data_IF_715930113966
#
_entry.id   IF_715930113966
#
_cell.length_a   1.000
_cell.length_b   1.000
_cell.length_c   1.000
_cell.angle_alpha   90.00
_cell.angle_beta   90.00
_cell.angle_gamma   90.00
#
_symmetry.space_group_name_H-M   'P 1'
#
loop_
_entity.id
_entity.type
_entity.pdbx_description
1 polymer ?
#
# COMPACT_ATOMS: atom_id res chain seq x y z
N UNK A 1 -27.19 -4.35 8.56
CA UNK A 1 -26.76 -2.84 9.18
C UNK A 1 -24.89 -3.59 8.98
N UNK A 2 -24.29 -2.39 8.48
CA UNK A 2 -22.77 -2.65 9.06
C UNK A 2 -22.57 -2.02 9.98
N UNK A 3 -22.10 -2.77 11.12
CA UNK A 3 -21.03 -2.07 12.36
C UNK A 3 -19.92 -1.70 11.82
N UNK A 4 -19.67 -0.40 12.21
CA UNK A 4 -18.04 -0.04 11.92
C UNK A 4 -17.72 1.03 12.66
N UNK A 5 -16.31 0.45 13.26
CA UNK A 5 -15.47 1.18 13.99
C UNK A 5 -14.65 1.75 13.03
N UNK A 6 -14.70 3.36 13.27
CA UNK A 6 -13.69 4.02 13.14
C UNK A 6 -12.29 4.95 13.96
N UNK A 7 -11.37 4.24 13.16
CA UNK A 7 -9.94 4.39 13.88
C UNK A 7 -9.44 5.39 13.34
N UNK A 8 -9.64 6.72 13.73
CA UNK A 8 -8.55 8.15 13.30
C UNK A 8 -8.50 8.50 14.39
N UNK A 9 -6.70 9.34 14.47
CA UNK A 9 -6.59 10.14 15.60
C UNK A 9 -7.14 11.72 15.24
N UNK A 10 -7.14 12.12 14.01
CA UNK A 10 -7.60 13.30 13.53
C UNK A 10 -9.25 13.58 13.99
N UNK A 11 -9.74 14.50 14.66
CA UNK A 11 -11.12 14.18 15.05
C UNK A 11 -11.75 14.88 14.20
N UNK A 12 -11.25 15.95 12.95
CA UNK A 12 -12.16 16.67 11.85
C UNK A 12 -12.58 15.30 11.09
N UNK A 13 -11.74 14.40 10.65
CA UNK A 13 -11.89 13.23 10.01
C UNK A 13 -12.33 12.44 10.40
N UNK A 14 -11.98 12.12 11.54
CA UNK A 14 -13.15 11.15 12.17
C UNK A 14 -14.54 11.48 12.54
N UNK A 15 -14.56 12.82 12.74
CA UNK A 15 -15.95 13.00 12.81
C UNK A 15 -17.14 13.57 10.78
N UNK A 16 -15.77 13.60 10.22
CA UNK A 16 -16.45 13.70 8.94
C UNK A 16 -16.52 12.44 8.61
N UNK A 17 -15.97 11.29 8.72
CA UNK A 17 -16.26 10.08 8.11
C UNK A 17 -17.58 9.57 8.63
N UNK A 18 -17.75 9.89 10.12
CA UNK A 18 -18.83 9.40 11.04
C UNK A 18 -20.19 9.97 10.38
N UNK A 19 -20.02 11.53 10.29
CA UNK A 19 -21.49 11.75 9.53
C UNK A 19 -21.60 11.34 8.49
N UNK A 20 -20.41 11.39 7.62
CA UNK A 20 -20.50 10.71 6.12
C UNK A 20 -21.58 9.33 6.28
N UNK A 21 -21.55 8.37 6.99
CA UNK A 21 -21.78 7.16 6.89
C UNK A 21 -23.15 6.66 7.58
N UNK A 22 -23.31 7.85 8.56
CA UNK A 22 -24.25 7.54 9.52
C UNK A 22 -25.52 8.29 8.88
N UNK A 23 -25.47 9.20 7.57
CA UNK A 23 -26.58 9.35 6.76
C UNK A 23 -26.99 8.58 6.15
N UNK A 24 -26.42 6.92 5.54
CA UNK A 24 -27.20 5.77 5.48
C UNK A 24 -27.23 4.92 6.32
N UNK A 25 -28.80 4.12 6.62
CA UNK A 25 -29.35 3.56 7.20
C UNK A 25 -29.01 2.18 7.13
N UNK A 26 -27.81 1.85 6.34
CA UNK A 26 -27.28 0.65 5.99
C UNK A 26 -25.97 0.43 7.33
N UNK A 27 -25.16 1.86 7.88
CA UNK A 27 -23.95 1.50 8.55
C UNK A 27 -24.61 1.92 10.45
N UNK A 28 -23.48 1.90 10.81
CA UNK A 28 -23.62 1.79 11.73
C UNK A 28 -22.15 2.20 12.54
N UNK A 29 -21.68 3.37 12.65
CA UNK A 29 -20.60 4.09 13.40
C UNK A 29 -21.10 3.34 14.82
N UNK A 30 -20.18 2.16 15.50
CA UNK A 30 -20.29 1.77 16.57
C UNK A 30 -19.57 1.99 17.70
N UNK A 31 -18.13 2.05 17.22
CA UNK A 31 -17.31 3.33 18.20
C UNK A 31 -16.17 4.27 17.08
N UNK A 32 -15.62 5.00 18.03
CA UNK A 32 -14.43 5.67 17.31
C UNK A 32 -13.66 5.53 18.48
N UNK A 33 -12.30 5.41 17.72
CA UNK A 33 -10.71 4.73 18.76
C UNK A 33 -10.08 5.85 18.29
N UNK A 34 -9.39 6.75 18.87
CA UNK A 34 -8.40 7.55 18.92
C UNK A 34 -6.99 7.44 18.50
N UNK A 35 -6.50 6.42 19.04
CA UNK A 35 -5.17 5.69 19.16
C UNK A 35 -4.88 3.91 19.15
N UNK A 36 -3.53 3.41 19.71
CA UNK A 36 -3.58 2.49 19.27
C UNK A 36 -4.19 1.24 20.26
N UNK A 37 -4.01 1.43 21.88
CA UNK A 37 -4.26 1.37 22.71
C UNK A 37 -6.25 0.94 22.79
N UNK A 38 -6.58 1.86 22.44
CA UNK A 38 -8.12 1.89 22.12
C UNK A 38 -8.48 1.42 21.27
N UNK A 39 -7.79 1.01 19.96
CA UNK A 39 -8.08 0.26 19.30
C UNK A 39 -8.48 -1.34 19.66
N UNK A 40 -7.01 -1.31 20.15
CA UNK A 40 -7.16 -3.35 20.92
C UNK A 40 -7.65 -3.70 21.64
N UNK A 41 -8.09 -2.69 22.41
CA UNK A 41 -8.92 -2.86 23.24
C UNK A 41 -10.76 -3.26 22.77
N UNK A 42 -11.00 -1.72 22.24
CA UNK A 42 -12.42 -1.66 21.52
C UNK A 42 -12.28 -2.72 20.32
N UNK A 43 -11.98 -3.16 19.59
CA UNK A 43 -11.18 -4.48 18.85
C UNK A 43 -11.70 -5.65 19.00
N UNK A 44 -11.38 -5.97 20.41
CA UNK A 44 -11.81 -7.09 21.32
C UNK A 44 -13.14 -7.38 21.48
N UNK A 45 -13.77 -5.77 22.02
CA UNK A 45 -14.55 -6.15 23.19
C UNK A 45 -16.06 -5.60 22.09
N UNK A 46 -16.00 -4.51 21.03
CA UNK A 46 -17.01 -4.31 20.44
C UNK A 46 -17.56 -4.80 19.02
N UNK A 47 -18.87 -5.47 19.11
CA UNK A 47 -19.10 -6.43 17.86
C UNK A 47 -19.29 -5.33 16.45
N UNK A 48 -18.53 -5.43 15.53
CA UNK A 48 -18.36 -4.84 14.42
C UNK A 48 -17.98 -5.65 13.04
N UNK A 49 -18.45 -5.03 11.74
CA UNK A 49 -17.73 -5.84 10.42
C UNK A 49 -16.58 -5.38 9.80
N UNK A 50 -16.63 -4.09 9.96
CA UNK A 50 -15.10 -2.67 9.75
C UNK A 50 -15.01 -2.21 10.22
N UNK A 51 -13.39 -1.70 10.33
CA UNK A 51 -12.87 -0.75 10.72
C UNK A 51 -12.18 -0.18 9.52
N UNK A 52 -12.48 1.36 9.63
CA UNK A 52 -12.25 2.53 8.59
C UNK A 52 -10.90 2.97 9.75
N UNK A 53 -9.50 2.31 9.16
CA UNK A 53 -8.60 2.68 10.04
C UNK A 53 -7.48 4.00 9.02
N UNK A 54 -7.11 5.00 9.84
CA UNK A 54 -6.49 5.69 9.57
C UNK A 54 -4.77 5.52 9.03
N UNK A 55 -4.37 5.95 7.69
CA UNK A 55 -2.70 5.69 7.83
C UNK A 55 -1.90 5.81 8.83
N UNK A 56 -2.19 7.15 9.22
CA UNK A 56 -1.06 7.62 10.75
C UNK A 56 -1.39 6.62 11.94
N UNK A 57 -2.34 6.40 12.22
CA UNK A 57 -2.70 5.18 13.08
C UNK A 57 -1.81 3.61 12.75
N UNK A 58 -2.00 3.53 11.51
CA UNK A 58 -1.71 2.07 11.07
C UNK A 58 -0.05 2.16 11.12
N UNK A 59 0.48 3.22 10.64
CA UNK A 59 1.76 3.30 10.58
C UNK A 59 2.67 3.08 12.29
N UNK A 60 1.79 3.84 13.01
CA UNK A 60 2.01 3.86 14.24
C UNK A 60 2.62 2.44 15.01
N UNK A 61 1.56 1.95 14.76
CA UNK A 61 1.25 0.22 15.57
C UNK A 61 1.69 -1.05 14.32
N UNK A 62 2.12 -0.59 13.13
CA UNK A 62 2.94 -1.15 12.32
C UNK A 62 1.88 -2.06 11.58
N UNK A 63 1.72 -2.31 9.88
CA UNK A 63 0.74 -2.62 9.35
C UNK A 63 0.83 -4.28 9.48
N UNK A 64 1.86 -4.74 10.24
CA UNK A 64 1.85 -6.17 10.73
C UNK A 64 0.45 -6.21 11.54
N UNK A 65 0.06 -5.01 12.80
CA UNK A 65 -0.79 -5.22 13.28
C UNK A 65 -2.25 -5.54 12.80
N UNK A 66 -2.56 -5.48 11.98
CA UNK A 66 -3.73 -5.88 10.98
C UNK A 66 -3.68 -7.09 10.54
N UNK A 67 -2.92 -7.92 10.36
CA UNK A 67 -2.96 -9.82 10.37
C UNK A 67 -3.13 -10.22 11.97
N UNK A 68 -2.17 -9.43 12.79
CA UNK A 68 -2.77 -9.80 14.38
C UNK A 68 -4.31 -9.51 14.75
N UNK A 69 -4.76 -8.32 14.40
CA UNK A 69 -6.42 -8.36 14.81
C UNK A 69 -7.09 -9.14 13.78
N UNK A 70 -6.59 -9.72 12.26
CA UNK A 70 -7.71 -10.36 12.21
C UNK A 70 -7.40 -11.97 11.84
N UNK A 71 -6.51 -12.32 12.93
CA UNK A 71 -6.03 -13.46 13.31
C UNK A 71 -7.55 -13.83 14.54
N UNK A 72 -7.16 -12.53 15.81
CA UNK A 72 -8.14 -12.78 16.54
C UNK A 72 -9.71 -12.65 16.22
N UNK A 73 -10.40 -11.78 15.08
CA UNK A 73 -11.38 -11.67 14.60
C UNK A 73 -11.27 -11.84 13.04
N UNK A 74 -11.52 -13.04 12.48
CA UNK A 74 -11.06 -13.44 11.03
C UNK A 74 -12.45 -12.79 9.91
N UNK A 75 -13.70 -12.43 10.73
CA UNK A 75 -14.73 -11.82 10.08
C UNK A 75 -14.12 -10.10 9.97
N UNK A 76 -14.00 -9.34 10.42
CA UNK A 76 -13.49 -8.58 10.37
C UNK A 76 -12.52 -7.67 9.08
N UNK A 77 -13.09 -6.74 8.63
CA UNK A 77 -12.77 -6.37 7.47
C UNK A 77 -11.82 -4.78 7.61
N UNK A 78 -10.80 -4.67 6.80
CA UNK A 78 -9.97 -3.66 7.05
C UNK A 78 -10.06 -2.31 6.12
N UNK A 79 -10.59 -1.46 6.19
CA UNK A 79 -10.48 -0.42 5.25
C UNK A 79 -9.52 0.67 5.69
N UNK A 80 -8.45 1.12 4.80
CA UNK A 80 -7.40 1.79 5.15
C UNK A 80 -7.64 3.25 4.12
N UNK A 81 -7.63 4.44 5.40
CA UNK A 81 -7.38 5.65 4.45
C UNK A 81 -6.68 6.22 4.95
N UNK A 82 -6.24 7.23 3.95
CA UNK A 82 -4.81 7.98 3.73
C UNK A 82 -5.04 9.68 3.18
N UNK A 83 -3.97 10.25 3.58
CA UNK A 83 -4.37 11.56 3.46
C UNK A 83 -4.07 11.77 1.86
N UNK A 84 -2.55 11.10 1.77
CA UNK A 84 -1.63 11.18 0.86
C UNK A 84 -1.61 9.22 -0.16
N UNK A 85 -1.96 9.75 -1.29
CA UNK A 85 -1.01 8.37 -2.35
C UNK A 85 -0.01 7.94 -1.76
N UNK A 86 -0.33 6.76 -1.28
CA UNK A 86 1.80 5.84 -0.96
C UNK A 86 0.94 4.40 -1.18
N UNK A 87 1.54 4.58 -2.57
CA UNK A 87 1.34 3.35 -3.46
C UNK A 87 2.52 1.83 -2.37
N UNK A 88 3.61 2.25 -1.91
CA UNK A 88 4.11 1.25 -1.50
C UNK A 88 3.25 1.04 0.57
N UNK A 89 3.13 1.78 1.08
CA UNK A 89 2.35 1.29 2.43
C UNK A 89 0.68 0.80 2.17
N UNK A 90 0.16 1.13 0.56
CA UNK A 90 -0.97 0.51 0.27
C UNK A 90 -0.44 -1.02 -0.22
N UNK A 91 0.13 -0.87 -1.35
CA UNK A 91 0.36 -2.41 -0.96
C UNK A 91 1.12 -3.22 0.30
N UNK A 92 1.52 -3.03 1.04
CA UNK A 92 1.84 -3.59 2.33
C UNK A 92 0.54 -3.64 3.62
N UNK A 93 -0.35 -2.68 3.39
CA UNK A 93 -1.46 -2.42 4.10
C UNK A 93 -1.87 -4.16 3.78
N UNK A 94 -2.27 -4.14 2.36
CA UNK A 94 -3.35 -5.31 1.56
C UNK A 94 -2.66 -6.77 1.85
N UNK A 95 -1.16 -6.60 2.14
CA UNK A 95 -0.39 -7.49 1.85
C UNK A 95 -0.14 -8.11 3.61
N UNK A 96 -0.67 -6.87 4.77
CA UNK A 96 -1.19 -7.75 5.88
C UNK A 96 -2.08 -7.78 6.32
N UNK A 97 -3.30 -7.63 5.16
CA UNK A 97 -4.92 -8.24 5.38
C UNK A 97 -5.78 -7.00 5.40
N UNK A 98 -5.03 -5.64 4.99
CA UNK A 98 -5.99 -4.97 4.64
C UNK A 98 -7.13 -5.21 3.30
N UNK A 99 -8.65 -4.90 3.60
CA UNK A 99 -9.53 -5.05 2.54
C UNK A 99 -9.48 -4.46 1.69
N UNK A 100 -9.26 -2.59 1.75
CA UNK A 100 -9.53 -1.78 0.86
C UNK A 100 -8.61 -0.37 1.19
N UNK A 101 -8.21 0.15 0.75
CA UNK A 101 -7.47 1.35 0.77
C UNK A 101 -8.14 2.53 -0.37
N UNK A 102 -8.16 3.51 0.33
CA UNK A 102 -8.55 4.62 -0.11
C UNK A 102 -8.02 6.03 0.30
N UNK A 103 -7.91 6.76 -0.68
CA UNK A 103 -7.44 8.20 -0.68
C UNK A 103 -8.58 9.13 -0.10
N UNK A 104 -7.84 10.51 0.66
CA UNK A 104 -9.32 11.46 1.15
C UNK A 104 -9.51 12.31 -0.10
N UNK A 105 -9.50 12.36 -1.24
CA UNK A 105 -10.13 13.07 -2.11
C UNK A 105 -11.53 12.46 -2.66
N UNK A 106 -11.35 11.22 -2.36
CA UNK A 106 -12.82 10.47 -2.24
C UNK A 106 -13.98 11.24 -2.15
N UNK A 107 -14.89 10.84 -3.02
CA UNK A 107 -16.34 11.82 -2.50
C UNK A 107 -16.60 10.72 -1.36
N UNK A 108 -18.34 11.44 -0.59
CA UNK A 108 -18.60 10.68 0.46
C UNK A 108 -19.37 9.47 -0.40
N UNK A 109 -19.60 9.39 -1.37
CA UNK A 109 -20.13 8.20 -2.15
C UNK A 109 -19.22 7.42 -1.94
N UNK A 110 -18.34 7.29 -2.28
CA UNK A 110 -16.88 6.32 -2.76
C UNK A 110 -16.10 5.86 -1.38
N UNK A 111 -16.73 6.60 0.05
CA UNK A 111 -16.73 6.49 1.48
C UNK A 111 -17.31 5.33 1.79
N UNK A 112 -19.01 5.84 0.97
CA UNK A 112 -19.85 4.62 1.13
C UNK A 112 -19.53 3.42 0.66
N UNK A 113 -19.54 3.52 -0.76
CA UNK A 113 -19.16 2.38 -1.25
C UNK A 113 -18.15 1.47 -0.86
N UNK A 114 -17.02 1.74 -0.46
CA UNK A 114 -15.71 1.28 -0.31
C UNK A 114 -16.34 0.76 0.99
N UNK A 115 -16.81 0.79 1.97
CA UNK A 115 -17.19 -0.05 3.39
C UNK A 115 -18.20 -0.83 2.50
N UNK A 116 -19.18 -0.54 1.83
CA UNK A 116 -20.04 -1.87 1.10
C UNK A 116 -18.97 -3.04 0.74
N UNK A 117 -18.51 -2.50 0.06
CA UNK A 117 -17.29 -3.37 -0.83
C UNK A 117 -16.58 -4.20 0.31
N UNK A 118 -15.91 -3.52 1.12
CA UNK A 118 -14.79 -4.00 1.74
C UNK A 118 -15.74 -5.34 3.34
N UNK A 119 -17.13 -4.28 4.01
CA UNK A 119 -18.08 -5.55 4.18
C UNK A 119 -18.27 -7.02 3.89
N UNK A 120 -18.65 -6.60 1.98
CA UNK A 120 -18.92 -7.51 1.59
C UNK A 120 -17.26 -8.78 1.23
N UNK A 121 -16.50 -8.31 2.29
CA UNK A 121 -15.18 -8.92 1.51
C UNK A 121 -14.64 -8.77 0.22
N UNK A 122 -14.91 -7.95 -0.45
CA UNK A 122 -14.20 -7.23 -1.76
C UNK A 122 -13.19 -6.44 -1.91
N UNK A 123 -12.06 -6.70 -2.60
CA UNK A 123 -11.08 -5.60 -2.42
C UNK A 123 -11.86 -4.44 -2.78
N UNK A 124 -11.49 -3.08 -2.40
CA UNK A 124 -11.67 -1.91 -2.78
C UNK A 124 -10.71 -0.88 -3.19
N UNK A 125 -10.30 -0.10 -3.90
CA UNK A 125 -9.12 1.00 -4.10
C UNK A 125 -9.33 2.17 -4.96
N UNK A 126 -9.24 3.12 -4.85
CA UNK A 126 -9.06 4.47 -5.26
C UNK A 126 -9.19 3.83 -6.43
N UNK A 127 -9.51 4.88 -8.06
CA UNK A 127 -8.93 4.43 -8.81
C UNK A 127 -7.36 5.00 -9.34
N UNK A 128 -7.50 5.96 -8.62
CA UNK A 128 -5.70 6.87 -9.25
C UNK A 128 -4.57 5.47 -8.43
N UNK A 129 -5.10 4.59 -7.00
CA UNK A 129 -4.15 3.80 -6.33
C UNK A 129 -4.22 2.84 -7.33
N UNK A 130 -5.55 2.16 -8.05
CA UNK A 130 -5.39 1.38 -8.81
C UNK A 130 -4.70 1.39 -10.32
N UNK A 131 -4.78 2.49 -10.44
CA UNK A 131 -3.85 2.60 -11.95
C UNK A 131 -2.74 2.92 -11.79
N UNK A 132 -1.58 2.76 -10.28
CA UNK A 132 -0.67 3.05 -10.43
C UNK A 132 0.34 1.75 -9.61
N UNK A 133 -0.83 0.94 -9.30
CA UNK A 133 -0.87 -0.50 -8.41
C UNK A 133 -0.98 -1.52 -10.24
N UNK A 134 -2.02 -0.72 -11.00
CA UNK A 134 -1.94 -1.46 -12.44
C UNK A 134 -0.59 -1.60 -12.84
N UNK A 135 0.16 -0.17 -13.30
CA UNK A 135 0.80 0.31 -13.74
C UNK A 135 2.35 -0.59 -13.42
N UNK A 136 2.03 -0.68 -11.88
CA UNK A 136 3.29 -1.77 -11.46
C UNK A 136 3.29 -2.69 -11.95
N UNK A 137 2.46 -3.20 -12.03
CA UNK A 137 1.56 -4.90 -11.96
C UNK A 137 2.47 -5.08 -14.11
N UNK A 138 2.03 -4.01 -14.45
CA UNK A 138 2.09 -4.15 -16.00
C UNK A 138 3.52 -4.17 -16.42
N UNK A 139 4.54 -2.67 -16.00
CA UNK A 139 5.75 -2.94 -16.02
C UNK A 139 6.43 -3.96 -14.82
N UNK A 140 5.91 -5.65 -14.31
CA UNK A 140 5.85 -6.26 -13.61
C UNK A 140 6.38 -7.34 -14.85
N UNK A 141 5.21 -7.42 -15.90
CA UNK A 141 4.42 -8.44 -16.88
C UNK A 141 5.77 -8.24 -18.13
N UNK A 142 5.78 -7.20 -18.24
CA UNK A 142 6.84 -6.16 -19.33
C UNK A 142 8.60 -6.48 -18.48
N UNK A 143 8.90 -6.98 -17.60
CA UNK A 143 10.07 -7.04 -16.79
C UNK A 143 10.61 -8.58 -16.65
N UNK A 144 10.19 -9.42 -17.50
CA UNK A 144 11.62 -10.66 -17.56
C UNK A 144 12.82 -9.91 -17.44
N UNK A 145 13.22 -8.41 -17.49
CA UNK A 145 14.36 -8.21 -17.88
C UNK A 145 15.39 -7.89 -17.08
N UNK A 146 15.18 -8.30 -15.67
CA UNK A 146 16.26 -8.12 -14.76
C UNK A 146 16.99 -9.60 -14.77
N UNK A 147 16.66 -10.62 -15.57
CA UNK A 147 17.13 -11.88 -15.64
C UNK A 147 18.20 -11.43 -16.97
N UNK A 148 18.37 -9.96 -17.75
CA UNK A 148 19.26 -9.40 -18.42
C UNK A 148 20.18 -8.88 -17.92
N UNK A 149 20.32 -8.26 -16.65
CA UNK A 149 21.54 -7.50 -16.19
C UNK A 149 22.06 -8.57 -15.97
N UNK A 150 23.55 -7.85 -16.24
CA UNK A 150 24.71 -8.70 -15.05
C UNK A 150 24.97 -8.17 -13.85
N UNK A 151 25.47 -8.77 -13.04
CA UNK A 151 26.32 -8.90 -11.35
C UNK A 151 26.18 -7.31 -11.31
N UNK A 152 26.91 -6.60 -12.40
CA UNK A 152 27.32 -5.22 -11.98
C UNK A 152 26.27 -4.32 -12.08
N UNK A 153 25.50 -4.54 -13.53
CA UNK A 153 24.09 -3.28 -13.99
C UNK A 153 23.39 -3.89 -12.74
N UNK A 154 22.95 -4.73 -12.30
CA UNK A 154 22.25 -5.14 -10.99
C UNK A 154 22.36 -3.98 -9.78
N UNK A 155 23.95 -4.07 -9.40
CA UNK A 155 24.29 -3.35 -8.40
C UNK A 155 24.14 -1.98 -8.03
N UNK A 156 24.62 -1.35 -9.76
CA UNK A 156 24.16 -0.11 -10.00
C UNK A 156 22.91 0.23 -9.78
N UNK A 157 22.11 -0.71 -10.95
CA UNK A 157 20.67 -0.32 -10.83
C UNK A 157 19.77 0.15 -9.37
N UNK A 158 20.07 -1.03 -8.34
CA UNK A 158 19.38 -0.84 -7.31
C UNK A 158 20.10 0.41 -6.74
N UNK A 159 21.48 0.59 -6.37
CA UNK A 159 22.29 1.78 -5.96
C UNK A 159 21.07 3.20 -6.33
N UNK A 160 21.21 3.33 -7.92
CA UNK A 160 20.62 4.31 -8.78
C UNK A 160 18.95 4.47 -8.16
N UNK A 161 18.07 3.07 -7.94
CA UNK A 161 17.02 3.12 -7.62
C UNK A 161 16.65 3.37 -6.03
N UNK A 162 17.83 3.76 -5.33
CA UNK A 162 17.41 3.98 -3.85
C UNK A 162 17.69 5.76 -4.35
N UNK A 163 17.69 6.46 -5.28
CA UNK A 163 18.04 7.94 -5.55
C UNK A 163 19.04 8.32 -5.40
N UNK A 164 20.23 7.81 -4.92
CA UNK A 164 21.89 8.09 -5.13
C UNK A 164 22.08 8.30 -6.61
N UNK A 165 22.71 9.46 -6.58
CA UNK A 165 23.20 10.16 -8.27
C UNK A 165 24.57 9.72 -8.02
N UNK A 166 24.81 9.61 -9.66
CA UNK A 166 25.60 9.21 -10.26
C UNK A 166 27.21 9.15 -9.68
N UNK A 167 27.31 10.48 -9.10
CA UNK A 167 28.46 10.87 -8.56
C UNK A 167 28.89 9.84 -7.05
N UNK A 168 27.75 9.58 -6.49
CA UNK A 168 28.09 9.02 -5.42
C UNK A 168 28.06 7.47 -5.46
N UNK A 169 27.23 7.18 -6.24
CA UNK A 169 27.36 5.56 -7.02
C UNK A 169 28.96 5.38 -7.44
N UNK A 170 29.82 6.04 -8.45
CA UNK A 170 30.39 6.25 -8.65
C UNK A 170 31.62 6.07 -7.59
N UNK A 171 31.75 6.92 -6.55
CA UNK A 171 32.63 7.13 -5.59
C UNK A 171 32.51 6.22 -4.34
N UNK A 172 31.22 5.06 -4.69
CA UNK A 172 31.29 3.91 -3.64
C UNK A 172 31.72 2.72 -4.65
N UNK A 173 31.43 2.86 -5.53
CA UNK A 173 32.20 1.62 -6.21
C UNK A 173 33.27 1.63 -7.28
N UNK A 174 34.12 2.70 -6.06
CA UNK A 174 35.72 2.97 -7.20
C UNK A 174 35.44 3.09 -8.60
N UNK A 175 34.65 3.81 -9.05
CA UNK A 175 34.25 3.98 -10.73
C UNK A 175 34.73 5.42 -10.81
N UNK A 176 34.69 5.80 -12.56
CA UNK A 176 34.09 6.93 -13.05
C UNK A 176 32.45 7.31 -13.16
N UNK A 177 32.45 8.25 -13.13
CA UNK A 177 31.00 9.01 -13.25
C UNK A 177 30.46 8.33 -14.77
N UNK A 178 31.33 8.66 -15.59
CA UNK A 178 31.62 7.95 -17.00
C UNK A 178 31.24 6.23 -17.41
N UNK A 179 31.61 5.89 -16.21
CA UNK A 179 31.30 4.48 -16.04
C UNK A 179 29.67 4.00 -15.91
N UNK A 180 29.59 4.66 -14.86
CA UNK A 180 28.32 4.73 -14.30
C UNK A 180 27.09 5.37 -15.42
N UNK A 181 27.04 6.60 -16.33
CA UNK A 181 26.54 6.42 -16.68
C UNK A 181 26.76 5.74 -18.38
N UNK A 182 27.90 5.12 -18.30
CA UNK A 182 27.29 3.73 -19.45
C UNK A 182 26.77 2.94 -18.96
N UNK A 183 27.04 2.19 -17.90
CA UNK A 183 25.86 1.01 -16.95
C UNK A 183 24.40 1.80 -16.97
N UNK A 184 24.30 3.03 -16.53
CA UNK A 184 22.89 3.08 -16.34
C UNK A 184 22.15 3.42 -18.16
N UNK A 185 22.97 3.70 -18.94
CA UNK A 185 22.65 3.69 -20.35
C UNK A 185 22.06 2.46 -20.98
N UNK A 186 23.64 1.23 -20.51
CA UNK A 186 22.89 -0.18 -21.01
C UNK A 186 21.89 -0.90 -20.12
N UNK A 187 21.30 -0.35 -18.80
CA UNK A 187 20.35 -0.72 -18.05
C UNK A 187 19.19 -0.64 -18.54
N UNK A 188 19.14 0.78 -18.83
CA UNK A 188 17.68 1.08 -19.54
C UNK A 188 17.62 0.69 -20.96
N UNK A 189 18.78 0.53 -21.71
CA UNK A 189 18.43 -0.14 -23.12
C UNK A 189 17.87 -1.68 -23.05
N UNK A 190 18.45 -2.23 -21.67
CA UNK A 190 17.91 -3.97 -21.43
C UNK A 190 16.57 -4.08 -20.98
N UNK A 191 16.24 -2.78 -20.19
CA UNK A 191 15.06 -2.98 -19.55
C UNK A 191 13.73 -2.22 -20.32
N UNK A 192 14.28 -1.68 -21.40
CA UNK A 192 13.35 -0.94 -22.50
C UNK A 192 12.76 0.27 -21.49
N UNK A 193 13.19 0.77 -20.61
CA UNK A 193 12.71 1.99 -20.05
C UNK A 193 13.81 3.60 -20.49
N UNK A 194 12.41 4.26 -20.48
CA UNK A 194 12.09 5.20 -22.05
C UNK A 194 13.06 6.38 -21.08
N UNK A 195 13.26 6.66 -19.88
CA UNK A 195 13.87 7.85 -19.36
C UNK A 195 14.28 7.64 -18.06
N UNK A 196 15.11 8.52 -17.45
CA UNK A 196 15.24 8.16 -15.74
C UNK A 196 14.15 8.07 -14.73
N UNK A 197 13.22 9.13 -15.06
CA UNK A 197 11.85 9.03 -14.30
C UNK A 197 11.59 7.43 -14.13
N UNK A 198 11.37 6.64 -15.43
CA UNK A 198 10.90 5.39 -15.16
C UNK A 198 11.97 4.14 -14.38
N UNK A 199 13.29 4.82 -14.55
CA UNK A 199 14.17 3.89 -13.64
C UNK A 199 13.96 4.02 -11.93
N UNK A 200 13.69 5.39 -11.64
CA UNK A 200 13.17 5.37 -10.20
C UNK A 200 11.89 4.63 -9.79
N UNK A 201 10.84 4.95 -10.63
CA UNK A 201 9.49 4.17 -10.75
C UNK A 201 9.27 2.66 -10.67
N UNK A 202 10.27 2.00 -11.77
CA UNK A 202 10.46 0.84 -11.42
C UNK A 202 11.01 0.23 -10.20
N UNK A 203 12.17 0.68 -9.67
CA UNK A 203 12.56 0.80 -8.44
C UNK A 203 11.51 0.44 -7.06
N UNK A 204 10.65 1.58 -7.42
CA UNK A 204 9.74 1.39 -6.23
C UNK A 204 8.33 0.56 -6.62
N UNK A 205 8.35 0.53 -7.70
CA UNK A 205 7.49 -0.75 -7.83
C UNK A 205 7.97 -2.34 -7.75
N UNK A 206 9.29 -2.25 -7.89
CA UNK A 206 10.15 -3.61 -7.11
C UNK A 206 10.24 -3.87 -5.77
N UNK A 207 10.01 -2.61 -4.84
CA UNK A 207 10.37 -2.33 -3.31
C UNK A 207 8.65 -3.12 -3.40
N UNK A 208 7.85 -2.41 -3.66
CA UNK A 208 6.28 -3.32 -3.62
C UNK A 208 6.09 -4.60 -3.88
N UNK A 209 6.79 -5.02 -5.08
CA UNK A 209 6.68 -6.01 -5.55
C UNK A 209 7.41 -7.13 -4.87
N UNK A 210 8.55 -6.90 -4.37
CA UNK A 210 9.47 -8.06 -3.25
C UNK A 210 8.59 -7.80 -1.69
N UNK A 211 7.72 -7.24 -1.23
CA UNK A 211 6.58 -7.27 -0.72
C UNK A 211 5.75 -8.18 -0.88
N UNK A 212 5.55 -8.60 -2.01
CA UNK A 212 4.02 -9.24 -2.35
C UNK A 212 4.61 -10.91 -2.71
N UNK A 213 6.32 -11.14 -2.60
CA UNK A 213 6.79 -12.30 -2.91
C UNK A 213 7.55 -13.04 -2.34
N UNK A 214 7.05 -12.58 -0.64
CA UNK A 214 7.51 -12.99 0.52
C UNK A 214 6.14 -13.89 0.93
N UNK A 215 4.79 -14.15 -0.09
CA UNK A 215 4.09 -14.89 0.91
C UNK A 215 3.95 -16.02 0.21
N UNK A 216 4.39 -17.00 1.04
CA UNK A 216 4.37 -18.58 0.19
C UNK A 216 2.34 -18.71 0.23
N UNK A 217 2.27 -19.34 -1.27
CA UNK A 217 1.19 -19.66 -1.65
C UNK A 217 -0.18 -19.67 -0.86
N UNK A 218 -1.13 -19.37 -1.23
CA UNK A 218 -2.61 -19.70 -0.74
C UNK A 218 -2.90 -20.60 -1.80
N UNK A 219 -2.68 -21.80 -1.34
CA UNK A 219 -3.23 -23.19 -2.18
C UNK A 219 -5.18 -23.06 -1.57
N UNK A 220 -5.66 -22.92 -2.69
CA UNK A 220 -7.50 -23.26 -2.22
C UNK A 220 -7.57 -25.00 -1.83
N UNK A 221 -7.53 -24.76 -0.70
CA UNK A 221 -8.16 -26.24 -0.28
C UNK A 221 -9.09 -26.83 -1.10
N UNK A 222 -9.14 -28.11 -1.47
CA UNK A 222 -10.55 -28.36 -2.25
C UNK A 222 -11.59 -28.81 -1.25
#
# INVERSE_FOLDING_TARGET
MINIIVAEPNQTFRLGIRSILERRAEFSVTEEVLDADQLRTTFLDVPHDVVVIGVDLLKQIGPAALRELRQARPSSRFLVHSFEIDTAFGAEAFRFGATGYMANDCSSSELCDAVMNVAAGQPFVTRLLGEQLATAVCFRASNLSHASLSRRELVVFKMLSTGLRERDVARQLGKSVDDIYAYKTHIMAKMTLPDESALVQHAISQTVLQAFDHYPEMHPVH
#
